data_IF_453467889330
#
_entry.id   IF_453467889330
#
_cell.length_a   1.000
_cell.length_b   1.000
_cell.length_c   1.000
_cell.angle_alpha   90.00
_cell.angle_beta   90.00
_cell.angle_gamma   90.00
#
_symmetry.space_group_name_H-M   'P 1'
#
loop_
_entity.id
_entity.type
_entity.pdbx_description
1 polymer ?
#
# COMPACT_ATOMS: atom_id res chain seq x y z
N UNK A 1 8.32 25.32 -4.94
CA UNK A 1 7.32 24.39 -5.83
C UNK A 1 7.50 23.21 -5.58
N UNK A 2 6.96 22.30 -5.56
CA UNK A 2 6.82 20.91 -5.45
C UNK A 2 6.98 20.36 -6.37
N UNK A 3 8.14 19.48 -6.85
CA UNK A 3 7.86 19.22 -8.37
C UNK A 3 6.99 18.47 -9.04
N UNK A 4 6.46 18.25 -9.98
CA UNK A 4 5.08 17.89 -10.08
C UNK A 4 5.69 16.58 -11.22
N UNK A 5 6.45 16.31 -11.37
CA UNK A 5 7.33 15.03 -12.44
C UNK A 5 6.33 14.14 -12.04
N UNK A 6 6.20 13.84 -13.12
CA UNK A 6 5.43 12.07 -13.82
C UNK A 6 5.99 11.11 -12.42
N UNK A 7 7.11 11.29 -12.26
CA UNK A 7 7.91 10.11 -11.56
C UNK A 7 7.21 10.03 -10.52
N UNK A 8 6.84 11.10 -9.67
CA UNK A 8 6.86 11.13 -8.08
C UNK A 8 5.29 10.63 -8.21
N UNK A 9 4.27 11.08 -9.25
CA UNK A 9 3.23 10.77 -9.17
C UNK A 9 2.18 9.57 -8.59
N UNK A 10 1.58 9.63 -7.10
CA UNK A 10 1.26 8.59 -7.08
C UNK A 10 0.40 7.37 -7.25
N UNK A 11 1.03 6.09 -7.59
CA UNK A 11 0.46 5.12 -8.48
C UNK A 11 -1.26 5.18 -8.27
N UNK A 12 -1.83 4.64 -8.77
CA UNK A 12 -3.52 4.24 -8.50
C UNK A 12 -3.57 3.75 -8.00
N UNK A 13 -3.08 2.34 -7.68
CA UNK A 13 -2.85 1.19 -6.82
C UNK A 13 -2.89 1.74 -5.24
N UNK A 14 -1.59 2.45 -4.82
CA UNK A 14 -1.57 3.04 -3.96
C UNK A 14 -2.97 4.00 -3.28
N UNK A 15 -3.33 4.87 -3.89
CA UNK A 15 -4.21 5.88 -3.61
C UNK A 15 -5.47 4.70 -3.67
N UNK A 16 -5.78 3.82 -3.85
CA UNK A 16 -6.87 2.89 -3.43
C UNK A 16 -6.75 2.24 -2.15
N UNK A 17 -5.50 1.77 -2.28
CA UNK A 17 -4.82 1.11 -0.91
C UNK A 17 -4.88 2.19 0.78
N UNK A 18 -4.67 3.21 0.62
CA UNK A 18 -4.62 4.33 1.57
C UNK A 18 -6.03 4.77 1.58
N UNK A 19 -7.01 4.68 0.68
CA UNK A 19 -8.44 5.08 0.68
C UNK A 19 -8.74 3.75 1.44
N UNK A 20 -8.90 2.55 1.08
CA UNK A 20 -9.04 1.21 2.05
C UNK A 20 -8.46 1.44 3.72
N UNK A 21 -7.59 2.23 3.88
CA UNK A 21 -7.18 1.96 5.16
C UNK A 21 -5.99 0.63 5.46
N UNK A 22 -5.58 0.11 4.15
CA UNK A 22 -4.51 -0.64 3.79
C UNK A 22 -3.17 -0.28 4.10
N UNK A 23 -2.69 0.14 5.30
CA UNK A 23 -1.66 0.63 6.02
C UNK A 23 -0.72 0.27 5.76
N UNK A 24 -0.16 -1.15 5.58
CA UNK A 24 0.83 -2.17 5.75
C UNK A 24 0.21 -2.88 7.37
N UNK A 25 1.77 -3.60 7.95
CA UNK A 25 1.83 -4.30 8.67
C UNK A 25 0.90 -3.66 9.89
N UNK A 26 1.13 -2.04 10.14
CA UNK A 26 0.54 -1.50 11.21
C UNK A 26 -0.89 -2.17 11.47
N UNK A 27 -1.55 -1.76 10.21
CA UNK A 27 -3.18 -1.91 10.03
C UNK A 27 -3.71 -3.84 9.46
N UNK A 28 -2.59 -4.43 9.64
CA UNK A 28 -2.72 -5.79 9.22
C UNK A 28 -3.21 -6.05 7.77
N UNK A 29 -2.56 -5.44 6.74
CA UNK A 29 -3.25 -5.43 5.71
C UNK A 29 -2.53 -4.05 4.55
N UNK A 30 -1.29 -4.54 3.75
CA UNK A 30 -1.18 -3.82 2.15
C UNK A 30 -0.94 -4.29 1.58
N UNK A 31 0.48 -4.22 0.55
CA UNK A 31 0.95 -5.06 -0.55
C UNK A 31 0.95 -6.45 -0.06
N UNK A 32 1.07 -6.46 1.38
CA UNK A 32 1.02 -7.68 1.83
C UNK A 32 -0.17 -7.64 2.67
N UNK A 33 -0.83 -9.52 2.96
CA UNK A 33 -1.82 -9.72 4.24
C UNK A 33 -0.40 -10.03 5.30
N UNK A 34 -0.71 -9.40 6.52
CA UNK A 34 -0.36 -9.59 7.43
C UNK A 34 -0.95 -9.86 8.94
N UNK A 35 -2.06 -10.75 8.43
CA UNK A 35 -3.24 -11.57 9.56
C UNK A 35 -2.04 -12.25 10.32
N UNK A 36 -1.07 -13.18 9.73
CA UNK A 36 0.10 -13.69 10.10
C UNK A 36 1.76 -12.51 10.12
N UNK A 37 1.97 -11.55 10.96
CA UNK A 37 3.24 -11.02 11.04
C UNK A 37 4.28 -11.78 10.61
N UNK A 38 4.36 -13.24 11.00
CA UNK A 38 5.28 -13.89 10.94
C UNK A 38 5.34 -14.38 9.64
N UNK A 39 4.88 -14.48 8.82
CA UNK A 39 4.57 -14.77 7.64
C UNK A 39 3.50 -14.55 6.51
N UNK A 40 3.78 -13.32 6.62
CA UNK A 40 3.29 -12.16 5.37
C UNK A 40 3.14 -12.52 4.08
N UNK A 41 1.64 -12.87 3.68
CA UNK A 41 1.52 -13.48 1.93
C UNK A 41 1.22 -12.27 1.01
N UNK A 42 1.93 -12.43 0.27
CA UNK A 42 1.61 -11.26 -1.35
C UNK A 42 -0.04 -11.31 -1.50
N UNK A 43 -0.19 -9.89 -1.65
CA UNK A 43 -1.45 -10.20 -2.09
C UNK A 43 -1.28 -10.05 -3.62
N UNK A 44 -2.46 -10.09 -4.39
CA UNK A 44 -2.73 -10.57 -5.76
C UNK A 44 -3.46 -8.43 -6.35
N UNK A 45 -3.14 -8.03 -6.96
CA UNK A 45 -3.70 -7.01 -7.44
C UNK A 45 -4.38 -6.94 -8.96
#
# INVERSE_FOLDING_TARGET
DEFKERRFAAPPLLKRMVLAGWNGRKAGRGFYDYSDPAKPVAMKF
#
